data_IF_071719187481
#
_entry.id   IF_071719187481
#
_cell.length_a   1.000
_cell.length_b   1.000
_cell.length_c   1.000
_cell.angle_alpha   90.00
_cell.angle_beta   90.00
_cell.angle_gamma   90.00
#
_symmetry.space_group_name_H-M   'P 1'
#
loop_
_entity.id
_entity.type
_entity.pdbx_description
1 polymer ?
#
# COMPACT_ATOMS: atom_id res chain seq x y z
N UNK A 1 12.19 45.61 15.66
CA UNK A 1 11.65 45.54 14.38
C UNK A 1 11.91 44.63 13.46
N UNK A 2 12.09 43.28 13.54
CA UNK A 2 12.02 41.90 12.37
C UNK A 2 10.99 41.45 12.31
N UNK A 3 10.09 41.84 11.43
CA UNK A 3 9.73 40.62 11.23
C UNK A 3 9.71 39.51 10.39
N UNK A 4 9.93 38.20 11.00
CA UNK A 4 10.23 37.00 10.38
C UNK A 4 9.16 36.36 9.96
N UNK A 5 9.06 36.52 8.50
CA UNK A 5 7.47 36.15 7.63
C UNK A 5 8.27 34.70 7.69
N UNK A 6 7.17 34.11 8.22
CA UNK A 6 6.93 32.95 8.78
C UNK A 6 5.73 32.41 7.48
N UNK A 7 6.35 31.87 6.66
CA UNK A 7 5.60 31.05 5.05
C UNK A 7 5.34 30.13 5.33
N UNK A 8 4.53 29.98 6.59
CA UNK A 8 4.06 28.54 7.09
C UNK A 8 2.88 28.10 6.27
N UNK A 9 3.49 27.44 4.87
CA UNK A 9 2.43 27.01 3.30
C UNK A 9 1.97 25.40 3.70
N UNK A 10 2.20 24.71 4.98
CA UNK A 10 1.83 23.85 5.29
C UNK A 10 1.69 23.66 7.09
N UNK A 11 0.67 23.64 7.34
CA UNK A 11 -0.08 23.05 8.93
C UNK A 11 0.13 22.12 9.58
N UNK A 12 0.68 21.37 10.32
CA UNK A 12 -0.05 20.33 11.14
C UNK A 12 -0.93 20.73 12.88
N UNK A 13 -1.79 19.89 12.27
CA UNK A 13 -2.49 19.09 13.34
C UNK A 13 -1.72 17.76 13.88
N UNK A 14 -0.94 17.80 15.01
CA UNK A 14 -0.58 17.00 15.74
C UNK A 14 -0.98 16.71 17.16
N UNK A 15 -0.69 15.69 17.52
CA UNK A 15 -1.29 15.26 19.40
C UNK A 15 -0.09 14.16 20.00
N UNK A 16 0.83 14.77 19.67
CA UNK A 16 2.43 13.86 20.32
C UNK A 16 2.46 14.43 21.40
N UNK A 17 1.42 15.10 22.77
CA UNK A 17 1.57 15.09 23.92
C UNK A 17 0.15 15.05 24.52
N UNK A 18 0.06 14.45 25.53
CA UNK A 18 -0.77 13.55 26.08
C UNK A 18 -1.49 14.99 27.12
N UNK A 19 -0.67 15.80 27.32
CA UNK A 19 -1.70 17.27 28.11
C UNK A 19 -3.01 18.01 26.94
N UNK A 20 -2.47 17.54 25.62
CA UNK A 20 -3.91 18.38 24.68
C UNK A 20 -3.09 19.47 24.33
N UNK A 21 -1.55 20.24 24.69
CA UNK A 21 -1.30 21.35 24.51
C UNK A 21 -0.90 21.38 22.33
N UNK A 22 -1.31 20.19 21.84
CA UNK A 22 -1.04 20.14 20.80
C UNK A 22 -2.08 21.04 19.70
N UNK A 23 -3.15 20.52 20.32
CA UNK A 23 -4.47 20.90 19.45
C UNK A 23 -4.86 22.55 19.71
N UNK A 24 -4.21 23.09 20.96
CA UNK A 24 -4.03 24.40 21.27
C UNK A 24 -2.84 25.22 20.64
N UNK A 25 -1.94 24.63 20.39
CA UNK A 25 -1.02 25.04 19.27
C UNK A 25 -2.03 25.50 18.44
N UNK A 26 -2.22 24.23 17.52
CA UNK A 26 -2.77 24.71 15.97
C UNK A 26 -3.81 25.49 16.11
N UNK A 27 -4.70 25.46 17.51
CA UNK A 27 -5.87 26.85 17.24
C UNK A 27 -5.52 28.14 17.67
N UNK A 28 -4.23 28.71 17.96
CA UNK A 28 -3.12 29.39 18.73
C UNK A 28 -2.64 29.76 17.25
N UNK A 29 -2.31 29.30 16.07
CA UNK A 29 -1.32 29.56 14.82
C UNK A 29 -2.87 29.57 14.18
N UNK A 30 -4.03 29.12 13.82
CA UNK A 30 -5.21 29.44 13.03
C UNK A 30 -5.94 30.41 13.39
N UNK A 31 -5.96 31.12 15.22
CA UNK A 31 -6.21 32.68 15.25
C UNK A 31 -5.26 33.48 14.50
N UNK A 32 -4.59 33.42 13.89
CA UNK A 32 -3.63 34.54 12.94
C UNK A 32 -3.83 34.37 11.58
N UNK A 33 -4.63 35.23 10.97
CA UNK A 33 -5.01 35.64 9.76
C UNK A 33 -4.13 35.18 8.71
N UNK A 34 -2.91 35.59 9.21
CA UNK A 34 -1.58 35.34 8.39
C UNK A 34 -1.57 33.91 7.99
N UNK A 35 -1.50 32.99 9.04
CA UNK A 35 -1.49 31.73 9.01
C UNK A 35 -2.42 31.38 8.17
N UNK A 36 -4.09 31.71 8.61
CA UNK A 36 -4.78 31.01 7.47
C UNK A 36 -4.86 31.24 5.77
N UNK A 37 -4.05 32.48 5.71
CA UNK A 37 -4.25 32.99 4.26
C UNK A 37 -2.57 32.41 3.54
N UNK A 38 -1.83 32.09 4.32
CA UNK A 38 -0.57 31.38 3.63
C UNK A 38 -0.87 30.04 3.72
N UNK A 39 -1.94 29.12 4.39
CA UNK A 39 -1.95 27.80 4.37
C UNK A 39 -1.97 27.03 2.99
N UNK A 40 -1.37 26.48 2.47
CA UNK A 40 -1.50 25.33 1.30
C UNK A 40 -2.23 24.22 1.33
N UNK A 41 -1.44 23.41 2.73
CA UNK A 41 -0.81 21.97 3.17
C UNK A 41 -1.34 21.75 4.31
N UNK A 42 -2.50 21.06 4.29
CA UNK A 42 -2.77 20.88 5.98
C UNK A 42 -2.74 19.12 6.59
N UNK A 43 -1.66 18.90 7.18
CA UNK A 43 -1.15 17.17 7.98
C UNK A 43 -2.49 17.54 9.11
N UNK A 44 -3.18 16.45 9.31
CA UNK A 44 -3.90 15.57 9.93
C UNK A 44 -3.29 14.52 10.92
N UNK A 45 -2.88 14.52 12.11
CA UNK A 45 -2.23 12.96 12.48
C UNK A 45 -3.50 12.74 13.52
N UNK A 46 -3.97 11.16 13.07
CA UNK A 46 -5.51 10.39 14.09
C UNK A 46 -5.33 10.65 15.44
N UNK A 47 -3.92 10.27 15.92
CA UNK A 47 -3.40 10.02 16.61
C UNK A 47 -2.09 10.52 17.70
N UNK A 48 -1.90 10.44 18.90
CA UNK A 48 -0.12 11.17 19.44
C UNK A 48 0.98 10.21 18.43
N UNK A 49 1.59 11.13 18.16
CA UNK A 49 2.97 10.61 17.50
C UNK A 49 3.77 9.64 18.15
N UNK A 50 3.98 8.58 18.72
CA UNK A 50 5.24 8.10 18.99
C UNK A 50 5.96 7.14 17.95
N UNK A 51 6.92 7.67 17.02
CA UNK A 51 7.91 7.18 15.86
C UNK A 51 9.22 6.20 16.91
N UNK A 52 8.91 6.23 18.13
CA UNK A 52 9.88 5.33 19.01
C UNK A 52 9.36 3.88 19.64
N UNK A 53 10.13 3.24 18.26
CA UNK A 53 9.38 1.93 19.72
C UNK A 53 9.80 0.85 20.66
N UNK A 54 11.10 1.81 21.15
CA UNK A 54 11.99 1.44 22.33
C UNK A 54 11.09 1.39 23.47
N UNK A 55 9.77 1.96 23.81
CA UNK A 55 9.09 1.49 24.89
C UNK A 55 7.91 1.22 24.92
N UNK A 56 7.78 -0.35 24.72
CA UNK A 56 7.28 -1.64 24.78
C UNK A 56 6.19 -1.06 26.31
N UNK A 57 5.66 0.17 26.85
CA UNK A 57 4.98 -0.01 27.54
C UNK A 57 3.62 1.52 27.59
N UNK A 58 2.76 1.14 27.05
CA UNK A 58 1.79 2.06 27.13
C UNK A 58 1.10 3.26 26.13
N UNK A 59 1.48 3.83 25.00
CA UNK A 59 0.94 4.87 24.09
C UNK A 59 -0.35 4.78 23.52
N UNK A 60 -0.51 3.12 22.95
CA UNK A 60 -2.25 3.27 22.28
C UNK A 60 -3.33 2.70 23.18
N UNK A 61 -3.04 2.62 24.52
CA UNK A 61 -4.28 2.47 25.21
C UNK A 61 -5.11 3.60 25.52
N UNK A 62 -4.16 4.68 25.81
CA UNK A 62 -4.63 6.26 26.12
C UNK A 62 -5.15 6.93 24.79
N UNK A 63 -4.92 6.51 23.42
CA UNK A 63 -5.58 7.05 22.40
C UNK A 63 -6.61 6.44 22.08
N UNK A 64 -7.05 4.82 22.20
CA UNK A 64 -7.67 4.24 22.59
C UNK A 64 -9.09 4.69 23.94
N UNK A 65 -8.88 4.59 24.78
CA UNK A 65 -9.91 5.14 25.59
C UNK A 65 -9.96 7.07 25.75
N UNK A 66 -9.11 8.25 24.96
CA UNK A 66 -9.96 9.27 24.29
C UNK A 66 -10.79 9.30 23.37
N UNK A 67 -10.69 7.96 22.06
CA UNK A 67 -11.58 8.35 21.44
C UNK A 67 -12.97 7.69 22.29
N UNK A 68 -13.00 6.18 22.72
CA UNK A 68 -14.37 5.55 22.65
C UNK A 68 -14.85 5.61 24.27
N UNK A 69 -13.61 6.30 25.19
CA UNK A 69 -13.98 6.04 26.96
C UNK A 69 -14.51 7.64 27.71
N UNK A 70 -15.20 8.51 26.69
CA UNK A 70 -15.71 9.98 26.90
C UNK A 70 -14.67 11.31 27.13
N UNK A 71 -13.33 11.31 26.75
CA UNK A 71 -12.60 12.56 27.70
C UNK A 71 -12.69 13.52 26.84
N UNK A 72 -13.70 13.79 26.22
CA UNK A 72 -13.99 14.98 25.05
C UNK A 72 -12.89 15.00 23.65
N UNK A 73 -11.84 14.53 23.82
CA UNK A 73 -11.06 14.49 22.76
C UNK A 73 -11.46 14.45 21.43
N UNK A 74 -12.92 13.72 21.35
CA UNK A 74 -13.46 13.53 19.50
C UNK A 74 -13.83 14.75 19.42
N UNK A 75 -14.45 15.58 20.85
CA UNK A 75 -14.94 16.72 20.38
C UNK A 75 -13.67 17.89 20.02
N UNK A 76 -12.81 17.82 21.26
CA UNK A 76 -12.16 18.62 20.48
C UNK A 76 -10.96 18.76 19.76
N UNK A 77 -11.07 17.35 18.54
CA UNK A 77 -10.27 16.97 17.58
C UNK A 77 -11.27 17.23 16.29
N UNK A 78 -12.66 16.93 16.46
CA UNK A 78 -13.26 17.52 15.42
C UNK A 78 -13.56 19.25 15.58
N UNK A 79 -13.58 19.83 16.30
CA UNK A 79 -13.50 21.30 16.75
C UNK A 79 -12.21 21.48 15.62
N UNK A 80 -11.08 20.68 15.96
CA UNK A 80 -9.58 21.50 15.76
C UNK A 80 -9.78 21.21 14.25
N UNK A 81 -10.51 19.93 13.67
CA UNK A 81 -10.47 19.70 12.19
C UNK A 81 -11.63 20.83 11.20
N UNK A 82 -12.60 20.86 11.83
CA UNK A 82 -13.72 21.75 11.49
C UNK A 82 -12.87 23.13 11.22
N UNK A 83 -12.05 23.78 11.65
CA UNK A 83 -11.13 24.71 11.44
C UNK A 83 -10.43 24.88 10.04
N UNK A 84 -10.15 23.55 9.59
CA UNK A 84 -9.75 23.45 7.98
C UNK A 84 -10.89 24.38 7.18
N UNK A 85 -12.01 24.67 7.69
CA UNK A 85 -13.04 25.71 6.79
C UNK A 85 -12.42 27.08 6.93
N UNK A 86 -11.83 27.40 7.67
CA UNK A 86 -11.01 28.96 7.90
C UNK A 86 -10.03 29.07 6.90
N UNK A 87 -9.18 28.01 6.02
CA UNK A 87 -8.15 27.91 5.32
C UNK A 87 -8.74 28.18 3.42
N UNK A 88 -8.79 29.47 2.99
CA UNK A 88 -9.07 29.65 2.05
C UNK A 88 -8.07 29.28 0.79
N UNK A 89 -7.02 28.81 1.11
CA UNK A 89 -5.75 28.52 0.27
C UNK A 89 -5.24 27.67 0.29
N UNK A 90 -6.02 26.63 1.30
CA UNK A 90 -5.38 24.70 1.02
C UNK A 90 -6.08 24.19 -0.37
N UNK A 91 -4.70 23.51 -0.60
CA UNK A 91 -5.31 22.43 -2.07
C UNK A 91 -5.03 21.48 -1.71
N UNK A 92 -4.17 20.86 -0.84
CA UNK A 92 -2.96 19.74 -0.11
C UNK A 92 -3.56 19.65 1.31
N UNK A 93 -4.04 18.26 1.79
CA UNK A 93 -4.50 17.35 2.57
C UNK A 93 -4.10 15.95 2.75
N UNK A 94 -3.22 16.34 4.05
CA UNK A 94 -2.47 14.99 4.29
C UNK A 94 -2.83 14.36 5.50
N UNK A 95 -3.58 12.85 5.68
CA UNK A 95 -4.48 12.05 6.30
C UNK A 95 -3.33 10.72 7.05
N UNK A 96 -2.45 11.46 7.83
CA UNK A 96 -1.47 10.29 8.45
C UNK A 96 -2.39 9.67 10.09
N UNK A 97 -2.32 8.47 9.55
CA UNK A 97 -2.58 7.25 10.46
C UNK A 97 -1.22 6.73 11.27
N UNK A 98 -1.26 6.08 12.39
CA UNK A 98 -0.20 5.23 12.92
C UNK A 98 0.11 3.71 12.00
N UNK A 99 1.33 3.26 11.78
CA UNK A 99 1.46 2.44 11.30
C UNK A 99 1.37 1.00 11.81
N UNK A 100 0.50 0.69 12.75
CA UNK A 100 0.14 -0.28 13.19
C UNK A 100 -1.31 -0.77 13.57
N UNK A 101 -1.90 -1.44 12.90
CA UNK A 101 -3.49 -1.85 13.10
C UNK A 101 -3.91 -3.14 13.02
N UNK A 102 -4.56 -2.74 13.66
CA UNK A 102 -5.21 -4.62 14.43
C UNK A 102 -6.54 -5.19 13.11
N UNK A 103 -6.59 -6.21 12.77
CA UNK A 103 -7.85 -6.91 12.22
C UNK A 103 -9.10 -6.84 13.15
N UNK A 104 -10.25 -7.26 12.41
CA UNK A 104 -11.47 -7.11 12.88
C UNK A 104 -11.45 -8.19 14.03
N UNK A 105 -11.00 -9.32 13.56
CA UNK A 105 -10.65 -11.26 14.61
C UNK A 105 -9.95 -10.42 16.21
N UNK A 106 -8.53 -9.99 15.85
CA UNK A 106 -7.59 -9.04 16.96
C UNK A 106 -8.05 -8.03 17.58
N UNK A 107 -9.33 -6.87 17.36
CA UNK A 107 -9.62 -5.71 17.63
C UNK A 107 -10.14 -6.39 19.46
N UNK A 108 -10.83 -7.29 19.11
CA UNK A 108 -11.56 -8.03 20.39
C UNK A 108 -10.92 -8.90 21.09
N UNK A 109 -9.45 -8.68 20.77
CA UNK A 109 -8.49 -10.00 21.99
C UNK A 109 -7.67 -8.99 22.91
N UNK A 110 -8.00 -9.09 24.33
CA UNK A 110 -7.26 -8.63 25.43
C UNK A 110 -5.56 -8.23 25.13
N UNK A 111 -5.08 -8.98 24.80
CA UNK A 111 -3.42 -8.98 24.41
C UNK A 111 -3.04 -8.06 22.85
N UNK A 112 -4.03 -7.63 22.08
CA UNK A 112 -3.81 -6.30 21.59
C UNK A 112 -3.98 -4.80 21.84
N UNK A 113 -4.55 -5.42 22.97
CA UNK A 113 -5.51 -3.94 23.44
C UNK A 113 -4.18 -2.85 23.97
N UNK A 114 -4.26 -1.99 23.32
CA UNK A 114 -3.03 -0.69 23.38
C UNK A 114 -1.41 -0.71 22.09
N UNK A 115 -1.65 -1.56 21.33
CA UNK A 115 -0.54 -1.86 20.35
C UNK A 115 -0.67 -1.29 19.22
N UNK A 116 -2.59 -0.83 18.94
CA UNK A 116 -2.50 -0.48 17.70
C UNK A 116 -3.92 0.56 17.50
N UNK A 117 -3.69 1.49 16.69
CA UNK A 117 -4.84 2.53 16.79
C UNK A 117 -6.43 1.68 16.48
N UNK A 118 -7.24 1.71 17.07
CA UNK A 118 -8.50 0.86 16.48
C UNK A 118 -8.95 1.35 15.49
N UNK A 119 -9.78 0.71 14.99
CA UNK A 119 -10.69 0.84 13.40
C UNK A 119 -11.56 1.57 13.55
N UNK A 120 -12.36 2.55 14.80
CA UNK A 120 -13.10 3.12 15.17
C UNK A 120 -12.57 4.41 15.07
N UNK A 121 -11.51 4.54 15.28
CA UNK A 121 -10.68 5.92 15.67
C UNK A 121 -9.98 6.05 14.47
N UNK A 122 -9.75 5.26 13.46
CA UNK A 122 -9.31 5.51 12.42
C UNK A 122 -10.67 6.34 11.42
N UNK A 123 -11.40 5.24 11.18
CA UNK A 123 -13.33 5.59 10.49
C UNK A 123 -13.25 6.72 11.32
N UNK A 124 -13.55 7.44 12.14
CA UNK A 124 -14.01 8.66 12.84
C UNK A 124 -13.30 10.13 12.53
N UNK A 125 -11.67 9.86 12.42
CA UNK A 125 -10.72 10.45 11.77
C UNK A 125 -11.59 10.84 10.17
N UNK A 126 -11.51 9.55 9.38
CA UNK A 126 -11.93 9.86 7.91
C UNK A 126 -13.24 10.56 8.01
N UNK A 127 -14.34 10.28 8.57
CA UNK A 127 -15.35 11.08 8.57
C UNK A 127 -15.36 12.62 8.48
N UNK A 128 -14.71 12.77 10.19
CA UNK A 128 -14.29 14.10 10.37
C UNK A 128 -13.84 14.76 9.65
N UNK A 129 -12.60 14.42 8.83
CA UNK A 129 -11.71 15.01 7.80
C UNK A 129 -12.81 15.30 6.56
N UNK A 130 -13.15 14.42 5.98
CA UNK A 130 -13.88 14.83 4.68
C UNK A 130 -15.26 15.64 5.00
N UNK A 131 -16.11 15.33 6.26
CA UNK A 131 -17.05 16.36 6.88
C UNK A 131 -16.69 17.54 6.64
N UNK A 132 -15.55 18.01 7.01
CA UNK A 132 -14.51 19.45 6.81
C UNK A 132 -14.48 19.63 6.03
N UNK A 133 -14.09 19.16 5.05
CA UNK A 133 -13.74 19.31 3.90
C UNK A 133 -15.19 19.83 2.60
N UNK A 134 -16.14 18.83 2.95
CA UNK A 134 -17.46 18.69 2.10
C UNK A 134 -17.77 20.44 2.90
N UNK A 135 -18.22 20.79 3.66
CA UNK A 135 -17.81 21.87 4.49
C UNK A 135 -17.58 23.13 3.73
N UNK A 136 -15.85 23.27 4.04
CA UNK A 136 -15.34 23.90 2.97
C UNK A 136 -15.18 24.27 1.32
N UNK A 137 -15.74 23.34 0.83
CA UNK A 137 -16.25 23.10 -0.55
C UNK A 137 -17.65 23.79 -0.67
N UNK A 138 -18.57 24.17 -0.02
CA UNK A 138 -19.53 24.85 0.17
C UNK A 138 -19.11 26.41 0.14
N UNK A 139 -18.22 27.15 0.92
CA UNK A 139 -17.60 28.24 0.19
C UNK A 139 -17.27 28.84 -0.95
N UNK A 140 -17.62 29.51 -1.68
CA UNK A 140 -17.31 29.71 -3.22
C UNK A 140 -16.15 30.77 -3.22
N UNK A 141 -15.11 30.96 -1.82
CA UNK A 141 -13.79 31.52 -1.82
C UNK A 141 -12.88 30.99 -1.57
N UNK A 142 -13.21 29.62 -1.26
CA UNK A 142 -11.88 28.25 -1.16
C UNK A 142 -11.99 28.00 -1.97
N UNK A 143 -10.69 28.12 -2.30
CA UNK A 143 -9.98 27.27 -3.32
C UNK A 143 -10.18 25.56 -3.31
N UNK A 144 -10.11 24.70 -4.28
CA UNK A 144 -10.48 23.01 -4.06
C UNK A 144 -9.33 22.26 -3.87
N UNK A 145 -9.11 21.47 -3.12
CA UNK A 145 -8.58 20.36 -2.86
C UNK A 145 -8.43 19.45 -3.79
N UNK A 146 -7.35 19.40 -4.39
CA UNK A 146 -6.65 19.09 -5.39
C UNK A 146 -5.56 17.74 -5.55
N UNK A 147 -4.92 17.53 -4.03
CA UNK A 147 -3.98 16.23 -3.62
C UNK A 147 -4.26 15.84 -2.32
N UNK A 148 -4.74 14.51 -2.24
CA UNK A 148 -5.09 13.64 -1.35
C UNK A 148 -4.34 12.76 -0.63
N UNK A 149 -3.45 12.83 0.19
CA UNK A 149 -3.08 11.37 1.03
C UNK A 149 -3.38 11.03 1.99
N UNK A 150 -3.32 10.03 1.75
CA UNK A 150 -3.77 8.97 3.12
C UNK A 150 -2.44 8.30 3.39
N UNK A 151 -1.87 7.95 4.66
CA UNK A 151 -0.87 7.39 5.15
C UNK A 151 -1.55 6.22 6.25
N UNK A 152 -0.73 5.09 6.22
CA UNK A 152 -0.82 4.17 6.41
C UNK A 152 -2.50 3.78 6.93
N UNK A 153 -3.55 3.95 5.50
CA UNK A 153 -5.02 3.75 5.45
C UNK A 153 -4.80 2.27 5.60
N UNK A 154 -5.54 1.49 6.80
CA UNK A 154 -6.02 0.49 7.33
C UNK A 154 -6.66 -0.40 5.45
N UNK A 155 -5.78 -1.31 5.40
CA UNK A 155 -6.18 -2.64 4.94
C UNK A 155 -7.96 -3.22 4.85
N UNK A 156 -8.65 -2.36 5.79
CA UNK A 156 -9.81 -3.10 5.68
C UNK A 156 -11.35 -2.25 5.06
N UNK A 157 -12.70 -2.98 4.23
CA UNK A 157 -13.11 -2.48 3.48
C UNK A 157 -13.89 -1.31 4.36
N UNK A 158 -14.36 -0.47 3.42
CA UNK A 158 -14.91 0.89 4.21
C UNK A 158 -16.15 1.21 3.34
N UNK A 159 -16.82 0.40 2.89
CA UNK A 159 -18.26 0.65 1.96
C UNK A 159 -19.05 1.96 2.60
N UNK A 160 -19.36 1.54 3.24
CA UNK A 160 -20.57 3.03 4.32
C UNK A 160 -19.85 3.88 4.05
N UNK A 161 -18.57 4.27 4.14
CA UNK A 161 -17.56 5.00 4.01
C UNK A 161 -17.44 5.98 2.46
N UNK A 162 -16.70 5.00 1.19
CA UNK A 162 -16.77 5.16 0.19
C UNK A 162 -17.76 5.56 -0.43
N UNK A 163 -19.22 5.09 0.37
CA UNK A 163 -20.55 5.40 -0.48
C UNK A 163 -21.15 6.58 -0.19
N UNK A 164 -20.42 7.30 0.96
CA UNK A 164 -20.96 8.71 1.93
C UNK A 164 -20.50 9.87 0.25
N UNK A 165 -21.75 11.27 0.71
CA UNK A 165 -21.87 12.06 0.03
C UNK A 165 -20.67 13.05 0.15
N UNK A 166 -19.74 13.03 1.52
CA UNK A 166 -18.78 13.47 1.84
C UNK A 166 -17.72 12.86 1.23
N UNK A 167 -17.24 11.86 0.87
CA UNK A 167 -16.70 11.68 -0.21
C UNK A 167 -16.96 11.16 -0.85
N UNK A 168 -17.67 11.08 -2.17
CA UNK A 168 -17.89 11.28 -3.26
C UNK A 168 -17.99 12.73 -3.52
N UNK A 169 -18.10 13.77 -3.01
CA UNK A 169 -18.14 15.09 -3.15
C UNK A 169 -16.57 15.93 -3.43
N UNK A 170 -16.16 15.07 -1.85
CA UNK A 170 -14.52 15.48 -1.70
C UNK A 170 -13.51 15.16 -2.91
N UNK A 171 -13.92 13.80 -2.78
CA UNK A 171 -12.77 12.78 -3.91
C UNK A 171 -12.95 13.20 -5.57
N UNK A 172 -14.07 13.88 -5.99
CA UNK A 172 -14.81 13.84 -7.25
C UNK A 172 -13.53 15.36 -7.69
N UNK A 173 -13.27 16.05 -7.03
CA UNK A 173 -12.46 17.37 -7.32
C UNK A 173 -10.83 16.99 -6.98
N UNK A 174 -10.07 15.71 -6.68
CA UNK A 174 -9.04 15.56 -6.53
C UNK A 174 -8.19 14.76 -7.86
N UNK A 175 -6.85 15.44 -8.26
CA UNK A 175 -6.28 15.31 -9.38
C UNK A 175 -5.01 14.53 -8.89
N UNK A 176 -4.57 14.28 -7.36
CA UNK A 176 -3.79 13.75 -6.88
C UNK A 176 -3.75 12.91 -5.92
N UNK A 177 -3.23 11.70 -5.68
CA UNK A 177 -4.09 10.56 -4.99
C UNK A 177 -2.69 9.95 -4.77
N UNK A 178 -1.91 9.98 -2.90
CA UNK A 178 -1.53 9.05 -2.41
C UNK A 178 -1.95 8.56 -1.38
N UNK A 179 -1.55 6.77 -1.63
CA UNK A 179 -2.29 5.95 -0.61
C UNK A 179 -1.07 5.42 -0.43
N UNK A 180 -0.88 5.65 1.36
CA UNK A 180 0.23 3.48 1.97
C UNK A 180 -1.01 3.22 2.52
N UNK A 181 -0.98 2.17 2.37
CA UNK A 181 -1.51 0.76 3.05
C UNK A 181 -1.29 0.58 3.94
N UNK A 182 -1.56 0.03 5.18
CA UNK A 182 -0.88 -0.88 6.51
C UNK A 182 -1.87 -2.06 6.16
N UNK A 183 -1.01 -2.99 6.80
CA UNK A 183 -1.96 -4.36 6.80
C UNK A 183 -1.23 -4.81 8.12
N UNK A 184 -2.22 -4.99 8.62
CA UNK A 184 -2.52 -5.72 10.02
C UNK A 184 -1.56 -6.19 10.45
N UNK A 185 -1.11 -6.29 11.56
CA UNK A 185 -0.17 -6.71 12.66
C UNK A 185 -0.21 -7.40 13.40
N UNK A 186 0.10 -8.75 13.55
CA UNK A 186 -0.03 -10.03 15.20
C UNK A 186 1.26 -10.11 15.29
N UNK A 187 1.37 -9.73 16.74
CA UNK A 187 2.87 -9.83 17.89
C UNK A 187 2.66 -10.93 17.78
N UNK A 188 1.76 -12.17 17.76
CA UNK A 188 2.32 -13.62 18.21
C UNK A 188 2.90 -14.09 16.66
N UNK A 189 2.55 -13.73 15.72
CA UNK A 189 3.71 -14.04 14.82
C UNK A 189 2.82 -13.58 13.30
N UNK A 190 3.82 -13.59 12.33
CA UNK A 190 3.24 -12.65 10.84
C UNK A 190 2.28 -14.32 10.03
N UNK A 191 2.66 -15.37 11.20
CA UNK A 191 1.75 -16.80 10.88
C UNK A 191 0.25 -16.52 9.97
N UNK A 192 -0.48 -15.31 11.40
CA UNK A 192 -1.68 -15.26 11.37
C UNK A 192 -1.84 -14.00 10.15
N UNK A 193 -1.15 -13.60 9.77
CA UNK A 193 -1.34 -12.01 9.21
C UNK A 193 -1.92 -12.12 7.65
N UNK A 194 -1.33 -13.23 7.08
CA UNK A 194 -1.69 -13.74 5.80
C UNK A 194 -3.32 -14.46 5.74
N UNK A 195 -3.80 -14.52 6.52
CA UNK A 195 -4.95 -15.54 7.05
C UNK A 195 -6.13 -14.37 7.58
N UNK A 196 -5.74 -13.63 7.75
CA UNK A 196 -6.98 -12.04 8.11
C UNK A 196 -7.95 -12.15 6.94
N UNK A 197 -8.90 -11.66 6.89
CA UNK A 197 -10.08 -11.36 6.00
C UNK A 197 -9.96 -10.42 5.10
N UNK A 198 -9.07 -9.01 5.58
CA UNK A 198 -8.98 -7.69 5.48
C UNK A 198 -7.81 -8.02 4.13
N UNK A 199 -6.78 -9.20 4.14
CA UNK A 199 -5.92 -9.34 3.21
C UNK A 199 -6.35 -9.80 1.87
N UNK A 200 -7.58 -10.45 1.74
CA UNK A 200 -8.21 -10.80 0.91
C UNK A 200 -9.66 -10.22 0.46
N UNK A 201 -9.96 -9.01 1.16
CA UNK A 201 -11.45 -8.41 0.88
C UNK A 201 -11.09 -7.11 0.24
N UNK A 202 -9.52 -6.32 0.86
CA UNK A 202 -9.68 -4.99 0.67
C UNK A 202 -8.96 -4.86 -0.96
N UNK A 203 -8.35 -5.41 -1.29
CA UNK A 203 -7.93 -5.12 -2.18
C UNK A 203 -8.96 -5.14 -3.46
N UNK A 204 -9.76 -6.02 -3.73
CA UNK A 204 -11.14 -5.90 -4.39
C UNK A 204 -11.71 -4.77 -4.15
N UNK A 205 -12.11 -4.36 -2.91
CA UNK A 205 -12.43 -2.94 -2.94
C UNK A 205 -12.16 -2.24 -3.15
N UNK A 206 -10.77 -1.66 -3.33
CA UNK A 206 -10.09 -0.80 -3.69
C UNK A 206 -10.17 -0.39 -5.05
N UNK A 207 -10.31 -1.98 -5.78
CA UNK A 207 -10.24 -1.35 -7.23
C UNK A 207 -11.41 -1.53 -7.91
N UNK A 208 -12.78 -1.79 -7.28
CA UNK A 208 -14.10 -2.23 -7.46
C UNK A 208 -15.27 -1.05 -7.38
N UNK A 209 -14.79 0.00 -6.13
CA UNK A 209 -15.34 0.74 -5.32
C UNK A 209 -14.75 1.77 -5.16
N UNK A 210 -13.30 2.12 -4.35
CA UNK A 210 -13.00 3.38 -3.75
C UNK A 210 -12.28 3.85 -5.22
N UNK A 211 -11.22 3.33 -5.98
CA UNK A 211 -10.45 3.97 -7.05
C UNK A 211 -11.93 4.38 -8.23
N UNK A 212 -12.39 3.97 -8.45
CA UNK A 212 -13.62 4.58 -9.73
C UNK A 212 -14.17 5.31 -9.11
N UNK A 213 -14.58 6.08 -8.14
CA UNK A 213 -15.20 7.31 -7.99
C UNK A 213 -14.02 8.38 -8.07
N UNK A 214 -12.61 8.11 -8.21
CA UNK A 214 -12.26 9.25 -8.37
C UNK A 214 -11.69 9.13 -10.24
N UNK A 215 -11.69 8.41 -10.59
CA UNK A 215 -11.22 8.26 -11.91
C UNK A 215 -10.98 9.18 -12.73
N UNK A 216 -11.82 9.53 -13.10
CA UNK A 216 -12.48 10.87 -13.90
C UNK A 216 -11.26 11.96 -13.69
N UNK A 217 -10.81 12.08 -12.88
CA UNK A 217 -10.38 12.98 -12.32
C UNK A 217 -8.64 13.12 -12.05
N UNK A 218 -8.31 12.03 -11.63
CA UNK A 218 -6.55 11.44 -11.47
C UNK A 218 -5.70 11.71 -12.74
N UNK A 219 -4.82 12.24 -12.12
CA UNK A 219 -3.39 13.00 -13.64
C UNK A 219 -2.46 12.18 -12.40
N UNK A 220 -2.52 11.83 -10.99
CA UNK A 220 -1.57 11.43 -10.56
C UNK A 220 -2.12 10.35 -9.58
N UNK A 221 -1.56 8.78 -9.45
CA UNK A 221 -1.97 7.91 -8.62
C UNK A 221 -0.72 7.20 -7.86
N UNK A 222 -0.74 7.31 -6.58
CA UNK A 222 0.52 6.50 -5.68
C UNK A 222 -0.16 5.44 -4.62
N UNK A 223 0.45 3.89 -4.49
CA UNK A 223 -0.46 2.95 -4.19
C UNK A 223 0.43 2.49 -3.96
N UNK A 224 0.81 2.42 -2.54
CA UNK A 224 1.70 1.50 -1.71
C UNK A 224 0.95 0.84 -0.77
N UNK A 225 1.64 -0.36 -0.45
CA UNK A 225 1.35 -1.21 0.89
C UNK A 225 2.86 -1.58 1.58
N UNK A 226 2.45 -1.86 2.50
CA UNK A 226 4.08 -2.10 3.75
C UNK A 226 4.57 -3.19 3.58
N UNK A 227 3.41 -4.19 3.02
CA UNK A 227 3.89 -5.81 2.28
C UNK A 227 3.79 -6.05 0.79
N UNK A 228 3.63 -6.81 0.42
CA UNK A 228 3.74 -7.48 -0.78
C UNK A 228 2.21 -7.46 -1.19
N UNK A 229 1.67 -7.14 -2.67
CA UNK A 229 0.17 -6.99 -2.57
C UNK A 229 -0.01 -7.55 -4.37
N UNK A 230 -1.23 -7.64 -4.64
CA UNK A 230 -1.70 -7.20 -5.82
C UNK A 230 -1.80 -9.09 -6.25
N UNK A 231 -1.50 -10.18 -6.15
CA UNK A 231 -1.48 -11.60 -6.80
C UNK A 231 -2.21 -12.26 -5.85
N UNK A 232 -1.73 -12.35 -4.61
CA UNK A 232 -2.48 -12.78 -3.45
C UNK A 232 -2.25 -12.12 -1.75
N UNK A 233 -3.02 -12.60 -1.23
CA UNK A 233 -4.21 -13.61 -0.91
C UNK A 233 -5.07 -12.24 -1.56
N UNK A 234 -5.45 -11.37 -1.83
CA UNK A 234 -6.37 -10.33 -1.90
C UNK A 234 -6.11 -9.79 -3.52
N UNK A 235 -6.64 -10.11 -4.60
CA UNK A 235 -6.35 -9.61 -5.79
C UNK A 235 -6.81 -8.37 -6.38
N UNK A 236 -5.70 -8.02 -6.92
CA UNK A 236 -5.43 -6.96 -7.87
C UNK A 236 -5.42 -6.73 -8.99
N UNK A 237 -6.19 -6.83 -9.98
CA UNK A 237 -5.92 -6.87 -11.67
C UNK A 237 -6.46 -5.42 -12.21
N UNK A 238 -6.48 -4.92 -11.69
CA UNK A 238 -7.57 -3.38 -12.05
C UNK A 238 -7.92 -3.27 -13.00
N UNK A 239 -8.86 -4.54 -13.41
CA UNK A 239 -9.83 -4.83 -14.30
C UNK A 239 -10.86 -3.78 -14.02
N UNK A 240 -11.24 -3.30 -15.56
CA UNK A 240 -12.63 -1.82 -15.22
C UNK A 240 -11.94 -0.99 -14.88
N UNK A 241 -10.93 -0.55 -14.48
CA UNK A 241 -10.30 0.81 -14.04
C UNK A 241 -9.68 1.28 -15.57
N UNK A 242 -10.74 2.82 -15.59
CA UNK A 242 -10.02 3.73 -16.51
C UNK A 242 -9.78 5.13 -16.03
N UNK A 243 -8.86 5.37 -16.13
CA UNK A 243 -8.16 6.66 -15.29
C UNK A 243 -7.56 7.48 -17.02
N UNK A 244 -8.88 8.43 -17.64
CA UNK A 244 -8.38 9.13 -18.86
C UNK A 244 -7.31 10.15 -18.77
N UNK A 245 -7.22 10.99 -17.55
CA UNK A 245 -6.22 11.82 -17.59
C UNK A 245 -5.16 11.31 -16.71
N UNK A 246 -5.03 9.83 -16.51
CA UNK A 246 -3.42 9.34 -15.65
C UNK A 246 -2.56 9.69 -16.42
N UNK A 247 -1.76 10.70 -15.65
CA UNK A 247 -0.38 10.97 -16.25
C UNK A 247 0.61 9.94 -15.70
N UNK A 248 0.73 9.97 -14.02
CA UNK A 248 1.68 9.82 -13.32
C UNK A 248 1.12 8.18 -12.65
N UNK A 249 1.73 7.50 -12.41
CA UNK A 249 1.57 5.98 -11.74
C UNK A 249 3.02 5.77 -10.88
N UNK A 250 2.18 5.15 -9.59
CA UNK A 250 3.66 4.60 -8.47
C UNK A 250 2.68 3.72 -7.81
N UNK A 251 3.37 2.63 -8.17
CA UNK A 251 2.95 1.48 -7.74
C UNK A 251 4.25 0.56 -6.41
N UNK A 252 3.80 0.39 -4.97
CA UNK A 252 4.95 -0.30 -4.48
C UNK A 252 4.61 -1.47 -3.67
N UNK A 253 5.57 -2.52 -3.45
CA UNK A 253 5.35 -3.64 -3.32
C UNK A 253 4.80 -3.88 -3.91
N UNK A 254 4.21 -3.99 -5.58
CA UNK A 254 3.33 -4.82 -6.47
C UNK A 254 3.62 -6.00 -6.60
N UNK A 255 3.12 -7.18 -6.57
CA UNK A 255 3.65 -8.66 -6.90
C UNK A 255 3.22 -8.49 -8.00
N UNK A 256 3.38 -9.16 -9.12
CA UNK A 256 3.08 -9.93 -10.64
C UNK A 256 2.98 -11.77 -10.56
N UNK A 257 1.65 -12.07 -10.90
CA UNK A 257 1.82 -13.51 -10.69
C UNK A 257 1.12 -13.56 -12.20
N UNK A 258 -0.06 -12.88 -12.28
CA UNK A 258 -0.69 -13.19 -13.82
C UNK A 258 -0.71 -12.53 -14.85
N UNK A 259 -0.85 -12.96 -16.24
CA UNK A 259 -0.27 -12.42 -17.24
C UNK A 259 -1.36 -11.11 -17.47
N UNK A 260 -2.57 -10.69 -17.23
CA UNK A 260 -3.39 -9.76 -17.59
C UNK A 260 -3.19 -8.67 -16.30
N UNK A 261 -2.80 -8.58 -15.44
CA UNK A 261 -1.96 -8.00 -14.28
C UNK A 261 -1.63 -6.57 -14.26
N UNK A 262 -1.07 -6.36 -15.69
CA UNK A 262 -0.57 -5.65 -16.01
C UNK A 262 -1.86 -4.63 -17.42
N UNK A 263 -2.48 -5.38 -17.78
CA UNK A 263 -3.42 -4.73 -18.50
C UNK A 263 -3.94 -3.57 -18.09
N UNK A 264 -4.55 -3.38 -17.08
CA UNK A 264 -4.94 -1.80 -16.48
C UNK A 264 -4.33 -0.88 -16.51
N UNK A 265 -2.80 -1.11 -16.34
CA UNK A 265 -2.02 0.05 -16.52
C UNK A 265 -1.56 0.21 -17.82
N UNK A 266 -1.45 -0.57 -18.74
CA UNK A 266 -1.21 -0.76 -20.58
C UNK A 266 -2.42 -0.13 -20.97
N UNK A 267 -3.58 -0.41 -20.22
CA UNK A 267 -4.76 0.62 -20.69
C UNK A 267 -4.93 2.33 -20.33
N UNK A 268 -3.60 2.57 -19.70
CA UNK A 268 -3.49 4.06 -19.58
C UNK A 268 -2.58 4.56 -20.68
N UNK A 269 -3.55 5.23 -21.79
CA UNK A 269 -2.56 5.44 -22.72
C UNK A 269 -2.03 7.09 -22.77
N UNK A 270 -2.58 8.06 -21.60
CA UNK A 270 -2.20 9.27 -21.58
C UNK A 270 -1.16 8.94 -20.53
N UNK A 271 -0.32 8.39 -20.23
CA UNK A 271 0.49 7.25 -18.76
C UNK A 271 2.08 8.14 -19.46
N UNK A 272 2.63 8.95 -18.93
CA UNK A 272 3.93 9.44 -18.89
C UNK A 272 5.43 9.40 -18.14
N UNK A 273 4.60 9.26 -16.75
CA UNK A 273 5.30 8.59 -15.56
C UNK A 273 4.75 7.31 -14.80
N UNK A 274 5.75 6.57 -15.07
CA UNK A 274 5.40 4.84 -14.23
C UNK A 274 6.87 4.93 -13.33
N UNK A 275 6.33 4.56 -12.07
CA UNK A 275 7.40 4.16 -11.08
C UNK A 275 6.85 2.67 -10.36
N UNK A 276 7.62 1.87 -10.63
CA UNK A 276 7.52 0.38 -9.90
C UNK A 276 8.64 0.67 -8.76
N UNK A 277 7.94 0.83 -7.64
CA UNK A 277 8.73 1.04 -6.14
C UNK A 277 8.89 -0.75 -5.80
N UNK A 278 10.08 -1.79 -5.42
CA UNK A 278 10.26 -2.73 -5.34
C UNK A 278 9.45 -4.03 -5.80
N UNK A 279 9.01 -3.71 -7.09
CA UNK A 279 8.03 -4.57 -7.50
C UNK A 279 8.55 -6.08 -7.64
N UNK A 280 7.75 -7.09 -7.62
CA UNK A 280 8.44 -8.03 -7.42
C UNK A 280 7.10 -9.13 -8.93
N UNK A 281 7.53 -10.36 -9.23
CA UNK A 281 7.52 -11.23 -10.15
C UNK A 281 7.23 -12.78 -8.61
N UNK A 282 6.13 -13.43 -8.27
CA UNK A 282 5.99 -14.31 -8.11
C UNK A 282 6.09 -15.61 -8.98
N UNK A 283 7.52 -16.49 -9.00
CA UNK A 283 7.40 -17.34 -9.93
C UNK A 283 6.90 -18.88 -9.92
N UNK A 284 7.05 -18.90 -7.83
CA UNK A 284 6.69 -20.19 -7.60
C UNK A 284 5.49 -19.67 -6.62
N UNK A 285 4.61 -21.00 -6.17
CA UNK A 285 3.16 -20.86 -5.22
C UNK A 285 3.04 -22.48 -4.78
N UNK A 286 3.41 -21.71 -3.61
CA UNK A 286 2.52 -23.50 -2.82
C UNK A 286 1.82 -22.85 -1.65
N UNK A 287 0.81 -23.95 -1.49
CA UNK A 287 -0.01 -23.77 -0.77
C UNK A 287 -1.11 -24.51 -0.35
N UNK A 288 -2.25 -24.48 0.64
CA UNK A 288 -3.16 -25.67 0.88
C UNK A 288 -4.05 -25.48 0.35
N UNK A 289 -4.60 -26.78 -0.68
CA UNK A 289 -6.07 -26.69 -1.39
C UNK A 289 -7.23 -26.31 -0.80
N UNK A 290 -7.21 -26.05 0.49
CA UNK A 290 -8.76 -25.40 1.46
C UNK A 290 -8.25 -24.25 1.07
N UNK A 291 -7.21 -23.31 1.34
CA UNK A 291 -6.71 -22.32 1.19
C UNK A 291 -6.69 -21.85 -0.52
N UNK A 292 -6.76 -22.39 -1.38
CA UNK A 292 -6.73 -21.95 -2.87
C UNK A 292 -8.38 -21.65 -3.21
N UNK A 293 -9.27 -22.45 -2.52
CA UNK A 293 -10.94 -22.85 -2.53
C UNK A 293 -11.13 -21.45 -2.43
N UNK A 294 -10.99 -21.29 -0.57
CA UNK A 294 -11.53 -20.22 0.73
C UNK A 294 -11.19 -18.81 -0.63
N UNK A 295 -9.81 -18.58 -0.92
CA UNK A 295 -9.19 -17.01 -1.37
C UNK A 295 -10.07 -17.30 -3.25
N UNK A 296 -10.54 -18.43 -3.57
CA UNK A 296 -10.65 -18.33 -4.80
C UNK A 296 -9.83 -17.27 -5.80
N UNK A 297 -8.64 -17.98 -5.58
CA UNK A 297 -7.49 -17.45 -6.56
C UNK A 297 -8.12 -18.20 -7.99
N UNK A 298 -7.70 -17.21 -8.98
CA UNK A 298 -7.66 -17.56 -10.26
C UNK A 298 -6.24 -18.40 -10.33
N UNK A 299 -5.94 -19.64 -11.42
CA UNK A 299 -5.15 -20.56 -11.43
C UNK A 299 -4.81 -20.78 -12.88
N UNK A 300 -6.09 -20.22 -14.13
CA UNK A 300 -5.96 -20.82 -14.99
C UNK A 300 -4.55 -20.31 -15.71
N UNK A 301 -3.80 -19.20 -15.67
CA UNK A 301 -2.89 -18.99 -16.30
C UNK A 301 -1.55 -19.48 -15.56
N UNK A 302 -1.84 -20.15 -14.35
CA UNK A 302 -0.96 -21.14 -13.64
C UNK A 302 -0.49 -22.45 -13.92
N UNK A 303 0.66 -23.05 -14.27
CA UNK A 303 1.04 -24.54 -14.45
C UNK A 303 1.12 -25.35 -12.79
N UNK A 304 -0.35 -26.41 -12.64
CA UNK A 304 0.37 -26.83 -11.49
C UNK A 304 0.96 -27.98 -11.64
N UNK A 305 2.09 -28.13 -10.50
CA UNK A 305 2.49 -29.67 -10.64
C UNK A 305 1.90 -30.74 -9.90
N UNK A 306 2.85 -31.98 -10.37
CA UNK A 306 2.44 -33.14 -9.58
C UNK A 306 2.11 -33.32 -8.51
N UNK A 307 1.55 -33.71 -7.19
CA UNK A 307 1.46 -33.99 -5.95
C UNK A 307 2.76 -34.42 -5.32
N UNK A 308 3.84 -34.34 -4.34
CA UNK A 308 4.86 -35.06 -4.15
C UNK A 308 5.72 -33.77 -5.24
N UNK A 309 5.57 -32.75 -5.91
CA UNK A 309 6.85 -32.46 -6.40
C UNK A 309 8.09 -31.20 -5.08
N UNK A 310 9.16 -30.85 -5.62
CA UNK A 310 9.93 -30.21 -4.92
C UNK A 310 10.01 -30.99 -3.13
N UNK A 311 9.12 -32.05 -3.37
CA UNK A 311 9.67 -32.81 -1.76
C UNK A 311 8.43 -32.45 -0.92
N UNK A 312 7.52 -31.37 -1.35
CA UNK A 312 6.15 -31.43 -0.29
C UNK A 312 5.25 -32.57 -0.51
N UNK A 313 5.22 -33.37 1.02
CA UNK A 313 4.34 -34.19 1.14
C UNK A 313 3.19 -34.37 1.13
N UNK A 314 2.68 -33.06 1.81
CA UNK A 314 1.04 -32.86 2.27
C UNK A 314 0.29 -33.61 1.57
N UNK A 315 -0.83 -33.90 2.46
CA UNK A 315 -2.00 -34.36 1.40
C UNK A 315 -2.65 -33.44 0.81
N UNK A 316 -3.00 -31.93 1.21
CA UNK A 316 -3.77 -30.92 0.77
C UNK A 316 -2.30 -29.94 -0.37
N UNK A 317 -1.29 -30.43 0.05
CA UNK A 317 -0.24 -29.25 -0.64
C UNK A 317 -0.49 -29.36 -1.87
N UNK A 318 -0.52 -27.87 -2.80
CA UNK A 318 -0.43 -27.48 -3.95
C UNK A 318 0.55 -26.83 -4.56
N UNK A 319 0.76 -27.18 -5.74
CA UNK A 319 2.18 -26.40 -6.01
C UNK A 319 1.88 -25.81 -7.58
N UNK A 320 2.27 -24.67 -8.03
CA UNK A 320 2.05 -23.55 -9.05
C UNK A 320 3.38 -23.23 -9.52
N UNK A 321 3.54 -22.89 -10.96
CA UNK A 321 4.74 -22.02 -11.54
C UNK A 321 3.71 -21.12 -12.54
N UNK A 322 3.89 -19.66 -11.70
CA UNK A 322 3.80 -18.82 -13.15
C UNK A 322 5.02 -18.56 -14.02
N UNK A 323 4.00 -18.27 -15.51
CA UNK A 323 4.98 -17.97 -16.63
C UNK A 323 5.46 -16.34 -16.71
N UNK A 324 4.80 -15.65 -15.70
CA UNK A 324 5.30 -14.06 -15.68
C UNK A 324 6.86 -13.76 -15.75
N UNK A 325 7.41 -13.13 -16.59
CA UNK A 325 8.89 -12.44 -16.76
C UNK A 325 9.48 -11.19 -16.56
N UNK A 326 10.49 -10.89 -15.94
CA UNK A 326 10.47 -9.19 -16.55
C UNK A 326 10.79 -9.07 -17.64
N UNK A 327 11.48 -9.71 -18.54
CA UNK A 327 10.90 -9.53 -20.04
C UNK A 327 9.58 -9.16 -20.48
N UNK A 328 8.94 -10.00 -20.26
CA UNK A 328 7.34 -9.90 -20.70
C UNK A 328 6.68 -8.41 -20.12
N UNK A 329 6.84 -7.93 -18.78
CA UNK A 329 6.60 -6.99 -18.64
C UNK A 329 6.94 -5.63 -18.91
N UNK A 330 8.45 -5.43 -18.70
CA UNK A 330 9.38 -4.31 -20.01
C UNK A 330 9.05 -4.29 -20.98
N UNK A 331 8.39 -5.51 -21.95
CA UNK A 331 8.05 -5.13 -23.52
C UNK A 331 6.39 -4.96 -23.66
N UNK A 332 5.80 -5.28 -22.79
CA UNK A 332 4.84 -5.13 -22.71
C UNK A 332 4.75 -3.34 -22.22
N UNK A 333 4.94 -3.03 -21.29
CA UNK A 333 5.25 -1.53 -21.11
C UNK A 333 5.73 -0.54 -22.01
N UNK A 334 6.81 -1.11 -22.67
CA UNK A 334 7.89 -0.64 -24.25
C UNK A 334 6.50 -0.72 -25.35
N UNK A 335 5.79 -1.50 -25.63
CA UNK A 335 5.26 -1.50 -26.60
C UNK A 335 3.61 -0.64 -26.63
N UNK A 336 3.07 -1.11 -25.29
CA UNK A 336 2.10 -0.49 -24.64
C UNK A 336 1.87 1.29 -24.08
N UNK A 337 2.72 1.44 -23.84
CA UNK A 337 2.88 2.80 -23.42
C UNK A 337 3.61 3.21 -24.06
N UNK A 338 3.15 4.56 -25.35
CA UNK A 338 3.98 4.88 -26.10
C UNK A 338 3.79 6.36 -25.90
N UNK A 339 3.39 7.05 -24.64
CA UNK A 339 3.40 8.31 -24.51
C UNK A 339 4.26 7.99 -23.26
N UNK A 340 5.00 7.06 -22.99
CA UNK A 340 5.91 6.96 -21.37
C UNK A 340 7.42 7.57 -21.61
N UNK A 341 7.29 8.65 -21.32
CA UNK A 341 8.60 9.43 -20.78
C UNK A 341 9.92 9.55 -19.54
N UNK A 342 9.24 8.94 -18.61
CA UNK A 342 9.66 8.65 -17.35
C UNK A 342 9.37 7.48 -17.06
N UNK A 343 10.39 6.35 -16.69
CA UNK A 343 10.39 5.32 -16.06
C UNK A 343 11.13 5.00 -15.15
N UNK A 344 10.51 4.14 -14.26
CA UNK A 344 11.52 4.46 -12.43
C UNK A 344 11.28 2.99 -12.06
N UNK A 345 12.35 2.02 -11.84
CA UNK A 345 12.87 0.87 -11.49
C UNK A 345 12.85 1.01 -9.93
N UNK A 346 12.30 1.21 -9.17
CA UNK A 346 13.22 1.22 -7.30
C UNK A 346 13.69 0.45 -6.61
N UNK A 347 14.29 0.19 -6.21
CA UNK A 347 14.92 -0.93 -5.58
C UNK A 347 14.88 -0.19 -3.57
N UNK A 348 13.64 -0.90 -2.94
CA UNK A 348 13.63 0.05 -1.64
C UNK A 348 13.74 -1.23 -0.44
N UNK A 349 14.77 -1.95 -0.98
CA UNK A 349 14.42 -2.66 0.18
C UNK A 349 15.17 -2.33 1.19
N UNK A 350 14.72 -2.75 2.78
CA UNK A 350 15.56 -2.11 4.10
C UNK A 350 17.05 -1.94 4.30
N UNK A 351 17.56 -2.92 3.55
CA UNK A 351 18.85 -2.62 3.78
C UNK A 351 19.62 -1.76 1.97
N UNK A 352 19.20 -0.92 1.68
CA UNK A 352 19.61 -0.04 0.30
C UNK A 352 19.03 1.30 0.61
N UNK A 353 19.38 2.28 0.27
CA UNK A 353 18.82 3.56 -0.08
C UNK A 353 18.15 3.38 -1.30
N UNK A 354 16.89 3.64 -1.17
CA UNK A 354 15.85 3.88 -2.73
C UNK A 354 16.48 4.72 -4.14
N UNK A 355 16.91 4.08 -4.58
CA UNK A 355 17.81 4.14 -6.00
C UNK A 355 17.14 3.44 -7.31
N UNK A 356 17.18 4.50 -8.47
CA UNK A 356 16.66 4.25 -9.23
C UNK A 356 17.59 2.85 -9.82
N UNK A 357 16.82 1.66 -10.60
CA UNK A 357 17.24 0.90 -11.04
C UNK A 357 17.90 0.76 -12.58
N UNK A 358 19.11 0.87 -12.90
CA UNK A 358 19.22 0.45 -14.31
C UNK A 358 19.44 -1.13 -14.56
N UNK A 359 19.34 -1.89 -13.45
CA UNK A 359 20.18 -3.60 -13.80
C UNK A 359 19.14 -4.29 -13.47
N UNK A 360 17.74 -5.15 -13.95
CA UNK A 360 17.35 -6.02 -12.95
C UNK A 360 18.28 -6.73 -12.61
N UNK A 361 17.68 -7.13 -11.16
CA UNK A 361 18.25 -8.68 -10.95
C UNK A 361 17.48 -9.66 -9.98
N UNK A 362 18.02 -10.65 -10.20
CA UNK A 362 17.26 -12.25 -10.77
C UNK A 362 16.56 -12.17 -8.76
N UNK A 363 16.78 -11.80 -7.83
CA UNK A 363 15.97 -11.79 -6.38
C UNK A 363 14.33 -10.72 -6.78
N UNK A 364 14.56 -10.18 -8.01
CA UNK A 364 13.17 -10.14 -8.08
C UNK A 364 11.99 -10.83 -8.33
N UNK A 365 12.51 -12.08 -8.57
CA UNK A 365 11.83 -13.02 -8.43
C UNK A 365 11.51 -13.64 -7.23
N UNK A 366 10.33 -13.98 -6.68
CA UNK A 366 9.92 -14.25 -5.16
C UNK A 366 9.03 -15.61 -5.50
N UNK A 367 8.81 -16.31 -4.69
CA UNK A 367 8.11 -17.51 -4.20
C UNK A 367 7.25 -17.10 -2.78
N UNK A 368 6.10 -17.85 -3.25
CA UNK A 368 5.23 -17.52 -2.47
C UNK A 368 4.77 -18.76 -1.80
N UNK A 369 5.05 -19.32 -0.08
CA UNK A 369 4.42 -20.12 0.25
C UNK A 369 3.47 -20.29 1.63
N UNK A 370 2.42 -20.32 1.59
CA UNK A 370 1.59 -19.75 2.88
C UNK A 370 2.24 -21.55 3.98
N UNK A 371 1.72 -20.67 5.39
CA UNK A 371 2.58 -21.54 6.45
C UNK A 371 3.52 -21.36 6.73
N UNK A 372 4.46 -20.64 6.26
CA UNK A 372 5.90 -20.15 6.68
C UNK A 372 5.79 -19.05 7.26
N UNK A 373 6.89 -19.25 8.04
CA UNK A 373 7.19 -17.71 9.14
C UNK A 373 8.77 -16.81 8.69
N UNK A 374 9.24 -15.90 8.79
CA UNK A 374 8.39 -14.63 9.24
C UNK A 374 7.53 -14.14 7.97
N UNK A 375 7.74 -14.70 7.06
CA UNK A 375 7.19 -14.27 5.69
C UNK A 375 6.62 -15.20 4.86
N UNK A 376 5.75 -15.14 4.23
CA UNK A 376 5.08 -16.44 3.17
C UNK A 376 5.63 -16.09 1.77
N UNK A 377 6.29 -14.63 1.72
CA UNK A 377 6.90 -14.30 0.70
C UNK A 377 8.54 -14.34 0.91
N UNK A 378 8.96 -15.44 0.08
CA UNK A 378 10.88 -15.86 0.14
C UNK A 378 11.27 -15.39 -1.53
N UNK A 379 12.68 -14.32 -1.09
CA UNK A 379 13.29 -13.94 -1.72
C UNK A 379 14.54 -15.20 -2.06
N UNK A 380 14.58 -15.23 -3.64
CA UNK A 380 15.80 -16.30 -3.79
C UNK A 380 16.95 -15.74 -3.13
N UNK A 381 17.94 -16.51 -2.73
CA UNK A 381 19.03 -16.46 -2.09
C UNK A 381 19.92 -15.52 -3.45
N UNK A 382 21.24 -15.35 -2.68
CA UNK A 382 22.35 -14.76 -3.30
C UNK A 382 22.78 -15.15 -4.76
N UNK A 383 22.34 -16.66 -4.89
CA UNK A 383 22.74 -18.02 -5.88
C UNK A 383 21.92 -17.63 -6.97
N UNK A 384 20.59 -17.05 -6.59
CA UNK A 384 19.58 -17.18 -7.45
C UNK A 384 18.56 -18.32 -7.49
N UNK A 385 18.50 -19.31 -6.12
CA UNK A 385 17.94 -20.49 -5.80
C UNK A 385 16.99 -19.98 -4.86
N UNK A 386 15.87 -20.74 -4.80
CA UNK A 386 15.11 -20.59 -3.85
C UNK A 386 15.29 -21.65 -2.43
N UNK A 387 15.90 -21.45 -1.56
CA UNK A 387 15.78 -22.35 -0.43
C UNK A 387 14.34 -22.75 0.03
N UNK A 388 13.44 -23.87 0.05
CA UNK A 388 12.95 -24.28 0.88
C UNK A 388 13.19 -25.33 1.80
N UNK A 389 14.35 -25.89 2.14
CA UNK A 389 14.89 -26.38 2.58
C UNK A 389 15.11 -25.94 4.16
N UNK A 390 15.61 -25.08 4.23
CA UNK A 390 15.77 -24.57 5.73
C UNK A 390 14.63 -24.56 6.95
N UNK A 391 13.26 -24.69 5.72
CA UNK A 391 12.19 -24.51 6.61
C UNK A 391 11.46 -25.82 6.69
N UNK A 392 11.85 -27.06 6.05
CA UNK A 392 11.86 -28.38 6.24
C UNK A 392 12.23 -29.03 7.21
N UNK A 393 11.71 -28.98 8.84
CA UNK A 393 12.81 -29.56 9.46
C UNK A 393 13.60 -30.86 9.28
N UNK A 394 14.96 -31.10 9.62
CA UNK A 394 15.84 -32.14 9.26
C UNK A 394 15.27 -33.20 9.64
N UNK A 395 14.60 -34.18 8.78
CA UNK A 395 14.53 -35.60 9.00
C UNK A 395 13.66 -36.57 7.86
N UNK A 396 14.23 -36.51 6.51
CA UNK A 396 14.26 -37.10 5.63
C UNK A 396 15.54 -37.86 4.95
N UNK A 397 15.99 -38.80 4.89
CA UNK A 397 16.79 -39.32 4.37
C UNK A 397 16.37 -39.87 3.41
N UNK A 398 16.63 -39.42 1.87
CA UNK A 398 16.01 -39.34 0.74
C UNK A 398 16.41 -37.54 0.33
N UNK A 399 15.79 -36.47 1.08
CA UNK A 399 16.14 -35.41 0.62
C UNK A 399 16.86 -34.88 -0.74
N UNK A 400 18.26 -35.78 -0.60
CA UNK A 400 19.43 -35.17 -1.15
C UNK A 400 18.82 -35.48 -2.80
N UNK A 401 18.37 -36.44 -2.89
CA UNK A 401 18.05 -36.99 -4.23
C UNK A 401 17.04 -36.42 -4.92
N UNK A 402 15.86 -35.80 -4.51
CA UNK A 402 15.38 -34.65 -5.02
C UNK A 402 15.08 -33.75 -5.14
N UNK A 403 16.50 -32.79 -3.94
CA UNK A 403 16.88 -31.56 -4.33
C UNK A 403 17.53 -31.75 -5.51
N UNK A 404 18.13 -32.67 -6.78
CA UNK A 404 18.79 -32.60 -7.89
C UNK A 404 17.90 -32.23 -9.25
N UNK A 405 16.36 -32.70 -9.33
CA UNK A 405 15.77 -32.83 -10.07
C UNK A 405 15.09 -31.72 -10.26
N UNK A 406 14.48 -31.04 -8.80
CA UNK A 406 14.05 -29.64 -9.48
C UNK A 406 14.22 -28.63 -8.68
N UNK A 407 15.62 -27.98 -9.53
CA UNK A 407 16.44 -26.79 -9.56
C UNK A 407 14.98 -25.82 -9.84
N UNK A 408 14.24 -25.54 -8.77
CA UNK A 408 13.67 -24.15 -8.92
C UNK A 408 14.15 -23.13 -10.20
N UNK A 409 13.39 -23.22 -11.41
CA UNK A 409 13.95 -22.46 -12.49
C UNK A 409 14.77 -21.29 -11.53
N UNK A 410 16.01 -21.25 -11.99
CA UNK A 410 16.79 -20.81 -11.02
C UNK A 410 16.58 -19.50 -11.88
N UNK A 411 16.25 -17.69 -11.22
CA UNK A 411 15.98 -16.84 -11.42
C UNK A 411 16.92 -15.97 -12.41
N UNK A 412 18.14 -16.64 -12.13
CA UNK A 412 19.42 -16.48 -13.39
C UNK A 412 19.07 -17.17 -15.06
N UNK A 413 17.69 -17.74 -15.23
CA UNK A 413 17.51 -18.69 -16.36
C UNK A 413 16.68 -17.35 -17.05
N UNK A 414 16.16 -16.26 -16.59
CA UNK A 414 15.67 -15.29 -17.40
C UNK A 414 16.65 -13.83 -16.94
N UNK A 415 17.46 -14.02 -16.58
CA UNK A 415 18.33 -12.85 -16.51
C UNK A 415 19.01 -12.12 -17.74
N UNK A 416 19.13 -12.58 -18.69
CA UNK A 416 19.90 -12.16 -20.00
C UNK A 416 18.66 -11.65 -20.77
N UNK A 417 17.44 -12.26 -20.75
CA UNK A 417 16.20 -11.90 -21.50
C UNK A 417 15.38 -10.21 -20.60
N UNK A 418 15.88 -10.22 -19.28
CA UNK A 418 15.05 -9.32 -18.44
C UNK A 418 15.96 -7.89 -18.71
N UNK A 419 17.13 -8.40 -18.61
CA UNK A 419 18.02 -7.40 -19.17
C UNK A 419 18.15 -6.49 -20.17
N UNK A 420 18.17 -7.48 -21.31
CA UNK A 420 17.86 -6.82 -22.39
C UNK A 420 16.40 -6.22 -22.64
N UNK A 421 15.70 -6.61 -22.24
CA UNK A 421 13.89 -5.76 -22.35
C UNK A 421 14.03 -4.53 -21.62
N UNK A 422 14.41 -4.60 -20.68
CA UNK A 422 15.15 -3.30 -19.65
C UNK A 422 15.52 -2.27 -20.52
N UNK A 423 16.96 -2.77 -21.47
CA UNK A 423 17.71 -1.64 -22.11
C UNK A 423 17.04 -1.53 -23.26
N UNK A 424 16.14 -1.83 -23.75
CA UNK A 424 15.13 -1.88 -24.98
C UNK A 424 13.88 -0.74 -24.45
N UNK A 425 13.71 -1.41 -23.32
CA UNK A 425 12.34 -0.12 -22.36
C UNK A 425 12.87 1.17 -22.34
N UNK A 426 13.94 1.48 -21.44
CA UNK A 426 15.21 2.65 -21.46
C UNK A 426 15.74 3.31 -22.55
N UNK A 427 15.81 2.70 -23.74
CA UNK A 427 16.34 3.30 -24.78
C UNK A 427 15.05 3.68 -25.91
N UNK A 428 13.37 3.08 -25.98
CA UNK A 428 12.67 3.52 -26.19
C UNK A 428 12.26 4.74 -25.87
N UNK A 429 12.17 4.89 -24.30
CA UNK A 429 12.01 5.71 -23.26
C UNK A 429 12.93 7.24 -23.96
N UNK A 430 14.21 7.15 -23.73
CA UNK A 430 15.03 7.96 -24.73
C UNK A 430 14.65 8.55 -25.96
N UNK A 431 14.15 7.82 -27.02
CA UNK A 431 13.73 8.36 -28.16
C UNK A 431 12.52 8.88 -27.79
N UNK A 432 11.83 8.86 -26.80
CA UNK A 432 10.09 9.65 -26.41
C UNK A 432 10.92 11.20 -26.02
N UNK A 433 11.96 11.72 -25.39
CA UNK A 433 12.09 12.51 -24.92
C UNK A 433 12.40 13.84 -25.60
#
# INVERSE_FOLDING_TARGET
MHHSDLHCRELALTHDREDGTDIDAWNTLLDQAAAKQAAQHVVIHSTPFHEDWDECTRPYHDARAQWEEGGGFEKAFRAAVDRVTELPNLNTVHIRFTSTCCGIESESNWWTYGECESRAGRMETLRTVFDALEKRAASPHNSVVRTLSIENLQNTPVPEFVHSDSFKKVVSNVEELDLSICVEYNEHGPDRDLYMEERRTFEPFLQREMLPTMARNLTSLNIKFDQEWGCLPGQFDGRGLAFPKLDTLVLENYVIGHHQQLDWILAQKSLKSLSLRNPRIVSHIRMDEIELEQWRLPTDDWQRWPQGAFGFQGDNDVVFTSSATWENVFDSIRTGLPHLVNFHLVDNSPSRRPEVINEISPLRYILFSSGILPSPWIEAENNSRFDFAEYMGEESEGAQAKIELAALDSADRYEMADKRALYDLLAAIKERQ
#
